data_IF_238403766711
#
_entry.id   IF_238403766711
#
_cell.length_a   1.000
_cell.length_b   1.000
_cell.length_c   1.000
_cell.angle_alpha   90.00
_cell.angle_beta   90.00
_cell.angle_gamma   90.00
#
_symmetry.space_group_name_H-M   'P 1'
#
loop_
_entity.id
_entity.type
_entity.pdbx_description
1 polymer ?
#
# COMPACT_ATOMS: atom_id res chain seq x y z
N UNK A 1 -23.34 -6.43 8.46
CA UNK A 1 -22.43 -5.35 8.41
C UNK A 1 -22.26 -4.98 6.48
N UNK A 2 -22.24 -3.69 6.22
CA UNK A 2 -23.20 -3.09 5.00
C UNK A 2 -22.12 -3.78 3.76
N UNK A 3 -20.77 -4.03 4.03
CA UNK A 3 -19.96 -4.19 2.99
C UNK A 3 -20.48 -5.69 2.49
N UNK A 4 -21.23 -6.73 3.02
CA UNK A 4 -21.63 -8.23 2.96
C UNK A 4 -22.77 -8.50 2.06
N UNK A 5 -23.48 -7.07 2.01
CA UNK A 5 -24.85 -7.15 1.74
C UNK A 5 -24.42 -6.42 0.33
N UNK A 6 -23.60 -5.05 0.30
CA UNK A 6 -23.31 -4.96 -0.79
C UNK A 6 -22.81 -6.08 -2.24
N UNK A 7 -21.76 -6.85 -1.21
CA UNK A 7 -21.43 -7.69 -2.33
C UNK A 7 -22.05 -8.97 -2.30
N UNK A 8 -22.81 -9.02 -1.73
CA UNK A 8 -24.18 -10.41 -2.46
C UNK A 8 -24.99 -9.88 -3.47
N UNK A 9 -25.36 -8.26 -3.26
CA UNK A 9 -26.09 -7.44 -4.06
C UNK A 9 -25.68 -7.68 -5.51
N UNK A 10 -24.05 -7.71 -5.48
CA UNK A 10 -23.01 -7.37 -6.82
C UNK A 10 -23.36 -8.79 -6.91
N UNK A 11 -22.79 -9.86 -6.19
CA UNK A 11 -23.07 -11.10 -7.11
C UNK A 11 -24.55 -11.89 -7.86
N UNK A 12 -25.25 -11.34 -7.05
CA UNK A 12 -26.75 -11.78 -7.84
C UNK A 12 -26.89 -10.91 -8.99
N UNK A 13 -26.30 -10.00 -9.19
CA UNK A 13 -26.86 -9.34 -10.28
C UNK A 13 -25.25 -9.19 -11.75
N UNK A 14 -24.21 -9.94 -10.80
CA UNK A 14 -23.25 -10.18 -11.61
C UNK A 14 -22.81 -11.69 -12.33
N UNK A 15 -23.18 -12.50 -13.13
CA UNK A 15 -23.12 -13.54 -13.15
C UNK A 15 -21.36 -13.89 -13.48
N UNK A 16 -20.37 -13.22 -14.00
CA UNK A 16 -19.58 -12.90 -13.94
C UNK A 16 -18.44 -12.79 -12.82
N UNK A 17 -18.99 -12.50 -11.88
CA UNK A 17 -18.46 -12.22 -10.41
C UNK A 17 -17.31 -13.40 -10.16
N UNK A 18 -17.36 -14.60 -10.02
CA UNK A 18 -16.57 -15.42 -10.20
C UNK A 18 -15.29 -15.93 -11.05
N UNK A 19 -14.95 -14.56 -12.19
CA UNK A 19 -13.72 -14.27 -13.01
C UNK A 19 -12.86 -13.15 -12.36
N UNK A 20 -13.67 -12.66 -11.64
CA UNK A 20 -12.68 -11.53 -11.01
C UNK A 20 -11.16 -11.91 -10.41
N UNK A 21 -10.27 -11.33 -11.03
CA UNK A 21 -9.01 -12.14 -10.84
C UNK A 21 -8.14 -11.27 -9.09
N UNK A 22 -8.81 -9.30 -9.67
CA UNK A 22 -7.92 -8.82 -8.47
C UNK A 22 -9.25 -7.66 -8.11
N UNK A 23 -9.28 -7.38 -7.04
CA UNK A 23 -9.98 -6.65 -6.32
C UNK A 23 -8.97 -5.40 -5.94
N UNK A 24 -8.96 -4.41 -5.79
CA UNK A 24 -8.42 -2.76 -5.67
C UNK A 24 -9.29 -2.05 -4.22
N UNK A 25 -8.53 -2.32 -3.05
CA UNK A 25 -9.14 -1.31 -1.54
C UNK A 25 -8.41 -0.10 -1.58
N UNK A 26 -9.35 0.70 -1.01
CA UNK A 26 -8.69 2.20 -0.88
C UNK A 26 -8.50 2.29 0.49
N UNK A 27 -9.36 2.22 1.36
CA UNK A 27 -8.89 3.16 2.62
C UNK A 27 -9.02 2.35 4.47
N UNK A 28 -10.23 0.92 4.35
CA UNK A 28 -10.65 0.38 5.03
C UNK A 28 -10.38 -1.09 5.19
N UNK A 29 -8.96 -1.16 5.88
CA UNK A 29 -8.29 -2.63 5.93
C UNK A 29 -9.15 -3.70 6.75
N UNK A 30 -10.06 -2.80 7.30
CA UNK A 30 -10.88 -3.66 8.21
C UNK A 30 -11.99 -5.07 7.37
N UNK A 31 -12.36 -4.62 6.03
CA UNK A 31 -13.19 -5.28 5.09
C UNK A 31 -12.58 -6.42 4.39
N UNK A 32 -10.78 -6.48 4.23
CA UNK A 32 -10.15 -7.44 3.74
C UNK A 32 -10.21 -8.69 3.77
N UNK A 33 -10.85 -9.29 5.12
CA UNK A 33 -11.26 -11.12 5.73
C UNK A 33 -12.52 -11.26 5.02
N UNK A 34 -13.43 -9.64 5.05
CA UNK A 34 -14.91 -10.04 4.60
C UNK A 34 -14.61 -10.60 2.94
N UNK A 35 -13.60 -10.15 2.49
CA UNK A 35 -13.68 -9.34 0.81
C UNK A 35 -12.92 -10.96 0.57
N UNK A 36 -12.28 -11.47 1.22
CA UNK A 36 -11.03 -13.36 1.09
C UNK A 36 -12.68 -14.23 1.09
N UNK A 37 -13.00 -13.69 2.24
CA UNK A 37 -13.97 -15.03 2.50
C UNK A 37 -15.17 -15.04 0.87
N UNK A 38 -15.58 -13.75 0.85
CA UNK A 38 -16.98 -13.73 -0.22
C UNK A 38 -15.87 -14.17 -1.66
N UNK A 39 -14.67 -13.87 -2.08
CA UNK A 39 -13.70 -13.27 -3.32
C UNK A 39 -12.48 -14.13 -2.95
N UNK A 40 -12.73 -15.55 -2.36
CA UNK A 40 -11.52 -16.31 -2.32
C UNK A 40 -10.20 -16.32 -3.80
N UNK A 41 -10.81 -16.81 -4.98
CA UNK A 41 -10.03 -16.88 -5.93
C UNK A 41 -9.29 -15.41 -6.55
N UNK A 42 -9.90 -14.52 -5.48
CA UNK A 42 -9.37 -12.88 -6.30
C UNK A 42 -8.60 -12.35 -5.35
N UNK A 43 -7.35 -11.66 -5.79
CA UNK A 43 -6.43 -11.08 -5.38
C UNK A 43 -6.76 -9.79 -4.77
N UNK A 44 -6.93 -9.62 -3.28
CA UNK A 44 -7.59 -8.20 -2.79
C UNK A 44 -5.75 -7.58 -2.64
N UNK A 45 -5.69 -6.69 -3.59
CA UNK A 45 -4.52 -5.57 -3.40
C UNK A 45 -5.23 -4.13 -2.32
N UNK A 46 -4.00 -3.54 -2.13
CA UNK A 46 -4.02 -1.62 -1.64
C UNK A 46 -3.90 -0.97 -2.40
N UNK A 47 -4.79 -0.04 -3.04
CA UNK A 47 -4.76 1.17 -3.92
C UNK A 47 -3.46 1.99 -3.45
N UNK A 48 -2.63 2.30 -4.04
CA UNK A 48 -1.23 2.61 -3.84
C UNK A 48 -1.08 4.27 -3.43
N UNK A 49 -2.23 5.41 -4.06
CA UNK A 49 -2.53 6.09 -3.41
C UNK A 49 -2.86 6.38 -2.29
N UNK A 50 -3.38 5.76 -1.84
CA UNK A 50 -3.65 5.49 -0.01
C UNK A 50 -3.01 4.82 0.88
N UNK A 51 -1.91 3.92 0.23
CA UNK A 51 -0.96 3.07 0.68
C UNK A 51 0.23 4.28 0.80
N UNK A 52 0.69 5.42 -0.08
CA UNK A 52 1.78 6.63 -0.25
C UNK A 52 0.83 7.60 1.22
N UNK A 53 -0.45 7.90 1.07
CA UNK A 53 -0.75 8.84 2.09
C UNK A 53 -0.56 8.59 3.55
N UNK A 54 -0.66 7.02 3.55
CA UNK A 54 -0.69 6.85 5.06
C UNK A 54 0.57 6.55 5.36
N UNK A 55 1.77 5.78 4.64
CA UNK A 55 3.03 6.54 4.90
C UNK A 55 3.31 7.61 5.39
N UNK A 56 2.98 8.60 4.39
CA UNK A 56 3.14 9.91 4.58
C UNK A 56 2.38 10.41 5.52
N UNK A 57 1.69 10.11 6.15
CA UNK A 57 1.03 10.62 7.76
C UNK A 57 1.70 10.03 8.19
N UNK A 58 2.11 9.30 8.79
CA UNK A 58 3.48 7.88 10.06
C UNK A 58 4.61 8.77 9.54
N UNK A 59 5.16 9.39 8.40
CA UNK A 59 5.93 10.17 8.56
C UNK A 59 5.82 12.09 8.82
N UNK A 60 4.89 12.86 8.75
CA UNK A 60 4.17 13.26 9.45
C UNK A 60 4.78 13.93 10.63
N UNK A 61 3.99 12.58 11.24
CA UNK A 61 3.57 12.12 12.84
C UNK A 61 4.87 12.70 14.03
N UNK A 62 4.81 13.01 14.77
CA UNK A 62 5.87 13.22 15.76
C UNK A 62 6.11 11.92 16.25
N UNK A 63 5.53 10.68 15.67
CA UNK A 63 6.07 9.54 16.61
C UNK A 63 7.36 9.18 16.78
N UNK A 64 8.25 9.36 15.77
CA UNK A 64 9.82 9.29 15.14
C UNK A 64 10.46 10.69 15.72
N UNK A 65 10.02 11.88 15.59
CA UNK A 65 10.32 13.14 16.33
C UNK A 65 11.72 13.07 14.95
N UNK A 66 11.77 13.38 13.82
CA UNK A 66 12.76 13.53 12.93
C UNK A 66 12.27 14.67 12.32
N UNK A 67 13.90 15.54 12.04
CA UNK A 67 13.23 16.69 11.64
C UNK A 67 12.67 17.03 10.50
N UNK A 68 12.27 18.69 9.88
CA UNK A 68 11.68 19.04 8.81
C UNK A 68 12.11 18.59 7.35
N UNK A 69 13.76 18.86 7.13
CA UNK A 69 14.06 18.18 6.04
C UNK A 69 13.84 16.92 5.96
N UNK A 70 14.76 16.08 6.86
CA UNK A 70 13.85 14.33 7.01
C UNK A 70 12.97 14.31 6.48
N UNK A 71 11.55 14.79 7.06
CA UNK A 71 9.72 14.32 6.78
C UNK A 71 10.07 14.51 5.15
N UNK A 72 10.52 15.34 4.97
CA UNK A 72 10.51 16.07 3.38
C UNK A 72 10.88 14.40 2.58
N UNK A 73 12.33 14.25 2.45
CA UNK A 73 13.00 13.20 1.55
C UNK A 73 12.72 11.69 2.06
N UNK A 74 11.77 11.39 3.25
CA UNK A 74 11.19 10.07 3.90
C UNK A 74 9.95 10.37 2.68
N UNK A 75 9.06 11.23 2.62
CA UNK A 75 7.52 11.17 2.36
C UNK A 75 7.61 11.23 0.16
N UNK A 76 8.85 11.66 -0.03
CA UNK A 76 9.33 11.16 -1.45
C UNK A 76 9.88 9.78 -1.31
N UNK A 77 10.79 9.16 -0.82
CA UNK A 77 11.49 7.86 -0.86
C UNK A 77 9.94 7.09 -0.75
N UNK A 78 8.60 7.55 0.23
CA UNK A 78 7.43 6.65 0.92
C UNK A 78 6.79 6.19 -0.72
N UNK A 79 6.68 7.16 -1.83
CA UNK A 79 6.32 7.05 -2.97
C UNK A 79 6.92 6.07 -3.58
N UNK A 80 8.11 6.05 -3.54
CA UNK A 80 9.35 5.49 -4.56
C UNK A 80 8.82 4.07 -4.14
N UNK A 81 8.91 3.45 -2.52
CA UNK A 81 8.89 2.46 -1.71
C UNK A 81 7.99 1.73 -2.48
N UNK A 82 6.56 2.27 -2.56
CA UNK A 82 5.30 1.71 -3.08
C UNK A 82 5.47 1.39 -4.58
N UNK A 83 5.42 2.58 -5.39
CA UNK A 83 5.89 2.54 -6.62
C UNK A 83 7.12 1.76 -7.72
N UNK A 84 7.88 1.64 -6.91
CA UNK A 84 9.12 1.14 -7.70
C UNK A 84 8.67 -0.44 -8.31
N UNK A 85 9.14 -0.85 -9.32
CA UNK A 85 8.79 -1.70 -10.05
C UNK A 85 9.41 -3.42 -10.05
N UNK A 86 10.59 -3.37 -9.44
CA UNK A 86 11.15 -4.38 -9.15
C UNK A 86 12.19 -4.25 -7.53
N UNK A 87 12.45 -5.65 -6.88
CA UNK A 87 12.97 -5.71 -5.90
C UNK A 87 14.64 -4.97 -5.62
N UNK A 88 15.28 -4.82 -6.60
CA UNK A 88 16.03 -3.84 -6.40
C UNK A 88 16.05 -2.88 -6.41
N UNK A 89 14.61 -2.09 -7.04
CA UNK A 89 14.89 -0.54 -7.10
C UNK A 89 14.43 -0.22 -5.64
N UNK A 90 13.22 -1.42 -5.02
CA UNK A 90 12.79 -1.37 -3.66
C UNK A 90 14.19 -1.61 -2.38
N UNK A 91 14.95 -1.95 -2.67
CA UNK A 91 16.16 -2.22 -1.98
C UNK A 91 17.07 -0.87 -1.70
N UNK A 92 16.98 -0.78 -2.95
CA UNK A 92 17.82 0.71 -3.26
C UNK A 92 17.15 1.91 -2.17
N UNK A 93 15.68 2.30 -2.40
CA UNK A 93 14.81 2.99 -1.72
C UNK A 93 15.49 2.45 -0.09
N UNK A 94 15.03 1.31 0.38
CA UNK A 94 15.32 1.21 1.99
C UNK A 94 16.55 1.56 2.08
N UNK A 95 17.78 1.51 1.18
CA UNK A 95 18.86 1.87 1.97
C UNK A 95 18.57 3.27 1.90
N UNK A 96 18.42 3.83 1.01
CA UNK A 96 18.34 5.88 0.91
C UNK A 96 17.43 6.39 2.10
N UNK A 97 16.35 5.41 2.96
CA UNK A 97 15.49 5.68 3.68
C UNK A 97 16.54 5.55 5.08
N UNK A 98 17.25 4.22 5.32
CA UNK A 98 18.54 4.30 6.16
C UNK A 98 19.35 5.27 6.15
N UNK A 99 20.07 6.05 5.02
CA UNK A 99 20.84 7.13 4.73
C UNK A 99 20.25 8.34 5.63
N UNK A 100 19.11 8.70 5.38
CA UNK A 100 18.22 9.96 5.49
C UNK A 100 18.05 9.72 6.92
N UNK A 101 17.79 8.75 7.41
CA UNK A 101 17.56 8.62 8.81
C UNK A 101 18.74 8.32 9.84
N UNK A 102 19.76 9.58 9.98
CA UNK A 102 20.82 9.97 10.60
C UNK A 102 20.95 8.95 12.00
N UNK A 103 20.16 9.20 12.84
CA UNK A 103 19.54 8.90 14.33
C UNK A 103 19.26 7.67 14.29
N UNK A 104 19.71 6.62 15.08
CA UNK A 104 19.51 5.40 15.13
C UNK A 104 18.46 4.95 15.61
N UNK A 105 18.49 5.61 16.66
CA UNK A 105 17.08 5.13 17.49
C UNK A 105 15.80 5.47 16.83
N UNK A 106 15.78 7.00 16.16
CA UNK A 106 14.60 6.71 14.97
C UNK A 106 15.08 5.99 13.74
N UNK A 107 16.23 5.78 13.38
CA UNK A 107 15.89 4.61 12.26
C UNK A 107 15.38 3.30 12.66
N UNK A 108 16.04 2.75 13.57
CA UNK A 108 15.10 1.95 14.48
C UNK A 108 13.78 1.92 14.47
N UNK A 109 13.07 2.89 15.17
CA UNK A 109 11.50 3.07 15.75
C UNK A 109 10.74 3.10 14.03
N UNK A 110 11.09 3.73 12.90
CA UNK A 110 11.11 3.38 11.47
C UNK A 110 10.63 2.53 11.03
N UNK A 111 11.78 1.28 10.92
CA UNK A 111 12.30 0.24 10.44
C UNK A 111 11.31 -0.60 11.16
N UNK A 112 11.07 -0.56 12.11
CA UNK A 112 9.95 -1.46 12.98
C UNK A 112 8.69 -1.01 13.14
N UNK A 113 8.04 0.17 12.80
CA UNK A 113 7.01 0.52 12.35
C UNK A 113 6.41 -0.44 10.66
N UNK A 114 7.28 -0.27 10.09
CA UNK A 114 7.56 -0.31 8.50
C UNK A 114 7.17 -2.18 8.95
N UNK A 115 8.23 -3.22 9.48
CA UNK A 115 8.48 -3.97 9.44
C UNK A 115 6.97 -5.00 10.24
N UNK A 116 6.35 -4.22 11.11
CA UNK A 116 5.34 -4.51 11.71
C UNK A 116 3.68 -4.57 10.77
N UNK A 117 3.71 -3.18 10.19
CA UNK A 117 2.53 -3.08 10.10
C UNK A 117 2.53 -3.08 8.17
N UNK A 118 3.93 -2.79 7.53
CA UNK A 118 3.52 -2.81 6.35
C UNK A 118 4.10 -3.90 5.44
N UNK A 119 5.20 -4.43 5.82
CA UNK A 119 5.84 -5.47 5.26
C UNK A 119 5.16 -6.75 5.28
N UNK A 120 4.47 -7.17 6.66
CA UNK A 120 3.37 -8.73 5.96
C UNK A 120 2.75 -8.36 4.96
N UNK A 121 2.47 -7.13 4.50
CA UNK A 121 1.09 -7.12 3.61
C UNK A 121 1.74 -6.73 2.49
N UNK A 122 2.47 -6.78 2.23
CA UNK A 122 4.26 -6.27 1.18
C UNK A 122 3.45 -6.39 -0.67
N UNK A 123 3.00 -7.76 -0.41
CA UNK A 123 2.67 -8.41 -1.31
C UNK A 123 1.13 -7.22 -1.72
N UNK A 124 0.33 -6.78 -1.34
CA UNK A 124 -0.93 -6.31 -1.61
C UNK A 124 -0.44 -4.43 -1.92
N UNK A 125 0.86 -4.34 -1.88
CA UNK A 125 0.66 -2.74 -1.99
C UNK A 125 1.96 -2.28 -2.71
N UNK A 126 3.02 -3.10 -2.86
CA UNK A 126 4.32 -3.29 -3.64
C UNK A 126 4.13 -3.50 -5.12
N UNK A 127 4.54 -2.09 -5.81
CA UNK A 127 4.56 -2.36 -7.55
C UNK A 127 5.51 -3.50 -8.07
N UNK A 128 6.34 -3.66 -7.23
CA UNK A 128 6.92 -5.00 -7.87
C UNK A 128 6.14 -6.30 -7.39
N UNK A 129 5.00 -6.84 -6.66
CA UNK A 129 4.89 -7.40 -6.84
C UNK A 129 3.22 -7.76 -7.33
N UNK A 130 2.91 -6.78 -8.32
CA UNK A 130 1.48 -6.33 -8.98
C UNK A 130 1.98 -7.28 -10.61
N UNK A 131 3.09 -8.06 -10.56
CA UNK A 131 3.07 -8.40 -12.01
C UNK A 131 2.53 -7.42 -13.53
N UNK A 132 3.06 -8.13 -14.60
CA UNK A 132 2.37 -7.50 -15.60
C UNK A 132 0.97 -7.65 -16.09
N UNK A 133 -0.42 -7.30 -14.76
CA UNK A 133 -1.30 -7.13 -14.94
C UNK A 133 -1.87 -5.58 -15.56
N UNK A 134 -2.71 -5.48 -16.15
CA UNK A 134 -3.06 -4.42 -17.44
C UNK A 134 -3.22 -3.23 -16.16
N UNK A 135 -1.62 -2.50 -16.19
CA UNK A 135 -1.58 -1.00 -15.68
C UNK A 135 -2.67 -0.18 -16.27
N UNK A 136 -3.84 0.01 -15.66
CA UNK A 136 -4.19 1.23 -15.84
C UNK A 136 -3.51 2.52 -16.08
N UNK A 137 -2.45 2.49 -16.99
CA UNK A 137 -1.37 3.86 -17.10
C UNK A 137 -2.55 4.87 -17.22
N UNK A 138 -3.41 4.95 -17.43
CA UNK A 138 -3.81 6.40 -17.81
C UNK A 138 -4.28 7.19 -16.62
N UNK A 139 -3.23 8.60 -16.12
CA UNK A 139 -3.09 9.27 -15.41
C UNK A 139 -4.60 10.21 -16.21
N UNK A 140 -5.81 9.90 -16.07
CA UNK A 140 -6.46 10.81 -16.07
C UNK A 140 -7.06 11.50 -15.05
N UNK A 141 -5.96 12.99 -15.04
CA UNK A 141 -6.26 14.23 -14.19
C UNK A 141 -7.75 14.56 -14.52
N UNK A 142 -8.28 14.04 -13.30
CA UNK A 142 -9.83 14.94 -12.85
C UNK A 142 -9.03 15.65 -12.13
N UNK A 143 -8.59 17.23 -12.41
CA UNK A 143 -8.70 18.11 -11.57
C UNK A 143 -10.20 18.65 -10.96
#
# INVERSE_FOLDING_TARGET
GTLRIAVRQYKDTCPSFASIACILIGKDYTEIAGLEEEFPSARILLYHFHVVKALRREVASDKFNVNAWTKTELKQLCRLLVTEPSVRMYDIVIAAMKAVIRDDMRRTAWFEMLASNWTPCKKRWGLMHRGNGPHLGNHTNNR
#
